data_IF_196134425122
#
_entry.id   IF_196134425122
#
_cell.length_a   1.000
_cell.length_b   1.000
_cell.length_c   1.000
_cell.angle_alpha   90.00
_cell.angle_beta   90.00
_cell.angle_gamma   90.00
#
_symmetry.space_group_name_H-M   'P 1'
#
loop_
_entity.id
_entity.type
_entity.pdbx_description
1 polymer ?
#
# COMPACT_ATOMS: atom_id res chain seq x y z
N UNK A 1 38.14 9.68 22.04
CA UNK A 1 36.78 8.77 21.34
C UNK A 1 35.37 9.13 21.53
N UNK A 2 34.71 10.20 20.57
CA UNK A 2 33.14 11.02 21.44
C UNK A 2 32.46 9.47 20.93
N UNK A 3 31.86 9.08 21.96
CA UNK A 3 30.87 7.75 22.08
C UNK A 3 29.63 8.31 21.33
N UNK A 4 29.03 7.81 19.92
CA UNK A 4 27.63 8.81 19.74
C UNK A 4 26.92 8.00 20.60
N UNK A 5 25.32 8.84 20.91
CA UNK A 5 24.82 8.45 22.04
C UNK A 5 24.10 6.94 21.25
N UNK A 6 24.12 6.37 21.97
CA UNK A 6 22.91 4.94 21.36
C UNK A 6 21.31 5.37 21.84
N UNK A 7 20.81 5.50 20.24
CA UNK A 7 19.34 5.95 20.53
C UNK A 7 18.75 5.11 20.41
N UNK A 8 17.32 5.23 21.53
CA UNK A 8 16.90 4.37 21.89
C UNK A 8 16.03 3.03 20.84
N UNK A 9 16.34 1.79 21.30
CA UNK A 9 15.62 0.90 20.47
C UNK A 9 14.21 1.21 20.02
N UNK A 10 14.23 1.83 18.93
CA UNK A 10 12.62 1.84 18.76
C UNK A 10 12.01 -0.08 18.37
N UNK A 11 10.67 0.04 18.78
CA UNK A 11 9.83 -1.18 18.47
C UNK A 11 9.58 -1.05 17.46
N UNK A 12 9.38 -0.03 16.22
CA UNK A 12 8.79 -0.13 15.04
C UNK A 12 9.89 0.47 14.38
N UNK A 13 11.33 -0.02 14.32
CA UNK A 13 12.16 0.14 13.24
C UNK A 13 12.41 1.78 12.57
N UNK A 14 13.26 1.41 11.83
CA UNK A 14 13.73 2.81 11.51
C UNK A 14 14.04 3.20 9.62
N UNK A 15 14.04 4.23 9.38
CA UNK A 15 14.08 4.55 7.83
C UNK A 15 15.37 4.04 7.17
N UNK A 16 16.52 4.27 8.08
CA UNK A 16 18.15 3.29 7.83
C UNK A 16 18.61 3.16 9.02
N UNK A 17 19.85 2.14 8.97
CA UNK A 17 20.33 1.39 10.48
C UNK A 17 21.26 3.21 11.13
N UNK A 18 20.44 3.79 12.28
CA UNK A 18 20.71 4.77 13.07
C UNK A 18 20.31 6.33 12.24
N UNK A 19 19.24 5.94 11.27
CA UNK A 19 18.34 7.39 10.72
C UNK A 19 17.09 7.81 11.77
N UNK A 20 16.38 8.77 10.89
CA UNK A 20 14.81 8.51 12.00
C UNK A 20 13.77 7.75 11.98
N UNK A 21 13.07 7.36 12.92
CA UNK A 21 12.34 6.65 13.22
C UNK A 21 11.28 6.13 12.00
N UNK A 22 11.01 5.22 11.49
CA UNK A 22 10.17 5.24 10.19
C UNK A 22 8.49 5.85 10.69
N UNK A 23 7.86 5.60 11.70
CA UNK A 23 6.21 5.57 12.04
C UNK A 23 6.69 7.71 12.09
N UNK A 24 7.60 8.18 12.17
CA UNK A 24 7.44 9.51 12.20
C UNK A 24 7.90 10.43 10.49
N UNK A 25 7.77 9.85 9.69
CA UNK A 25 7.47 9.51 8.26
C UNK A 25 6.57 9.36 7.70
N UNK A 26 6.44 8.26 8.33
CA UNK A 26 4.96 7.32 7.79
C UNK A 26 3.23 7.86 8.58
N UNK A 27 3.67 8.27 9.36
CA UNK A 27 2.33 8.89 9.81
C UNK A 27 1.73 10.45 8.94
N UNK A 28 2.75 11.30 8.73
CA UNK A 28 2.12 12.87 8.15
C UNK A 28 1.54 11.99 6.39
N UNK A 29 2.90 11.32 5.85
CA UNK A 29 2.54 10.67 4.60
C UNK A 29 1.21 9.85 4.76
N UNK A 30 1.11 8.70 5.14
CA UNK A 30 -0.16 8.14 5.19
C UNK A 30 -1.26 9.09 5.71
N UNK A 31 -1.51 9.78 6.79
CA UNK A 31 -2.38 10.76 6.57
C UNK A 31 -2.80 11.80 5.36
N UNK A 32 -2.09 12.31 5.10
CA UNK A 32 -2.23 12.72 3.51
C UNK A 32 -2.46 12.35 2.17
N UNK A 33 -2.44 10.53 2.06
CA UNK A 33 -2.82 9.83 1.67
C UNK A 33 -4.22 8.89 1.66
N UNK A 34 -4.07 9.18 2.92
CA UNK A 34 -5.85 9.10 3.54
C UNK A 34 -6.87 9.99 3.67
N UNK A 35 -6.20 11.14 3.31
CA UNK A 35 -6.90 12.36 2.90
C UNK A 35 -7.63 12.43 1.51
N UNK A 36 -6.54 12.48 0.30
CA UNK A 36 -6.69 12.74 -0.58
C UNK A 36 -8.24 11.51 -1.26
N UNK A 37 -7.79 10.04 -0.46
CA UNK A 37 -8.70 9.08 -0.98
C UNK A 37 -10.06 9.29 -0.51
N UNK A 38 -10.03 10.05 1.12
CA UNK A 38 -11.35 10.80 1.61
C UNK A 38 -12.00 11.72 0.82
N UNK A 39 -10.98 12.53 -0.05
CA UNK A 39 -11.46 13.50 -0.75
C UNK A 39 -11.89 13.08 -2.52
N UNK A 40 -11.25 11.69 -2.92
CA UNK A 40 -11.71 11.61 -4.27
C UNK A 40 -12.96 10.65 -4.31
N UNK A 41 -13.30 9.82 -3.05
CA UNK A 41 -14.38 8.79 -2.98
C UNK A 41 -15.66 9.85 -1.99
N UNK A 42 -15.36 11.18 -1.89
CA UNK A 42 -16.30 11.93 -1.68
C UNK A 42 -17.06 12.16 -2.80
N UNK A 43 -15.95 12.75 -3.94
CA UNK A 43 -16.40 13.64 -5.27
C UNK A 43 -16.99 12.11 -6.16
N UNK A 44 -17.25 10.97 -5.47
CA UNK A 44 -17.69 9.84 -6.43
C UNK A 44 -19.33 10.37 -6.32
N UNK A 45 -19.91 9.77 -7.92
CA UNK A 45 -21.70 10.22 -8.10
C UNK A 45 -22.07 8.96 -7.57
N UNK A 46 -21.46 7.99 -6.84
CA UNK A 46 -21.72 6.82 -6.35
C UNK A 46 -22.74 7.38 -4.89
N UNK A 47 -22.38 8.30 -4.62
CA UNK A 47 -23.27 8.45 -3.47
C UNK A 47 -24.25 9.78 -3.24
N UNK A 48 -25.41 9.37 -3.56
CA UNK A 48 -26.39 10.48 -3.59
C UNK A 48 -26.11 11.82 -2.76
N UNK A 49 -26.58 13.03 -3.35
CA UNK A 49 -26.65 14.33 -2.45
C UNK A 49 -27.46 14.24 -1.64
N UNK A 50 -26.98 13.15 -0.19
CA UNK A 50 -27.59 13.04 0.91
C UNK A 50 -27.03 14.98 1.63
N UNK A 51 -28.33 14.98 2.56
CA UNK A 51 -28.36 15.55 3.67
C UNK A 51 -26.69 15.90 4.29
N UNK A 52 -26.34 15.11 4.38
CA UNK A 52 -24.74 14.90 5.42
C UNK A 52 -23.76 15.63 4.63
N UNK A 53 -23.26 16.73 5.51
CA UNK A 53 -21.88 17.47 5.05
C UNK A 53 -21.14 16.72 3.91
N UNK A 54 -20.57 17.29 2.99
CA UNK A 54 -19.55 16.83 2.22
C UNK A 54 -18.24 16.78 2.68
N UNK A 55 -17.58 17.21 3.67
CA UNK A 55 -16.70 17.64 4.64
C UNK A 55 -16.47 16.26 5.11
N UNK A 56 -17.83 16.15 6.13
CA UNK A 56 -18.30 15.11 7.22
C UNK A 56 -17.88 13.53 6.83
N UNK A 57 -18.20 13.29 5.75
CA UNK A 57 -18.25 12.09 4.84
C UNK A 57 -16.81 11.91 4.31
N UNK A 58 -16.08 12.99 3.54
CA UNK A 58 -14.72 12.87 3.32
C UNK A 58 -13.37 12.72 4.59
N UNK A 59 -14.39 13.14 5.68
CA UNK A 59 -12.97 12.61 6.99
C UNK A 59 -13.78 11.50 7.94
N UNK A 60 -14.84 11.06 7.66
CA UNK A 60 -15.18 9.84 7.71
C UNK A 60 -14.32 8.60 7.42
N UNK A 61 -14.32 8.57 5.97
CA UNK A 61 -13.72 7.59 5.19
C UNK A 61 -12.38 7.56 5.17
N UNK A 62 -11.42 9.03 5.03
CA UNK A 62 -10.22 9.00 5.69
C UNK A 62 -9.56 8.36 6.83
N UNK A 63 -10.70 8.81 7.81
CA UNK A 63 -10.15 7.89 9.46
C UNK A 63 -10.01 6.36 9.41
N UNK A 64 -11.06 6.15 8.50
CA UNK A 64 -11.24 4.56 8.13
C UNK A 64 -10.23 4.27 7.38
N UNK A 65 -9.89 4.93 6.23
CA UNK A 65 -8.65 4.42 5.50
C UNK A 65 -7.17 5.14 6.43
N UNK A 66 -6.90 5.77 6.95
CA UNK A 66 -5.80 6.49 7.94
C UNK A 66 -4.90 5.20 8.69
N UNK A 67 -5.51 4.86 9.02
CA UNK A 67 -4.57 3.10 9.64
C UNK A 67 -4.28 2.62 9.10
N UNK A 68 -4.91 1.90 7.55
CA UNK A 68 -4.23 1.10 6.41
C UNK A 68 -3.39 1.64 5.46
N UNK A 69 -3.55 3.34 5.41
CA UNK A 69 -2.46 3.89 4.29
C UNK A 69 -0.87 4.27 5.34
N UNK A 70 -1.32 4.72 6.64
CA UNK A 70 -0.06 4.85 7.40
C UNK A 70 1.00 2.99 7.63
N UNK A 71 -0.02 2.20 7.69
CA UNK A 71 0.81 0.79 7.73
C UNK A 71 1.56 0.64 6.60
N UNK A 72 0.56 0.89 5.64
CA UNK A 72 1.35 1.02 3.90
C UNK A 72 3.06 2.00 3.97
N UNK A 73 2.01 3.13 4.24
CA UNK A 73 3.84 4.04 4.21
C UNK A 73 4.95 3.08 5.33
N UNK A 74 4.31 3.02 6.43
CA UNK A 74 5.59 2.41 7.22
C UNK A 74 6.22 1.56 7.13
N UNK A 75 5.35 0.10 5.94
CA UNK A 75 6.15 -1.00 5.59
C UNK A 75 6.80 -0.88 4.25
N UNK A 76 6.59 0.75 3.57
CA UNK A 76 7.52 0.57 2.73
C UNK A 76 9.02 1.59 3.35
N UNK A 77 8.70 1.90 3.65
CA UNK A 77 9.99 2.82 4.71
C UNK A 77 10.83 2.57 5.48
N UNK A 78 10.21 1.46 6.65
CA UNK A 78 10.93 0.70 7.36
C UNK A 78 12.00 -0.18 6.94
N UNK A 79 12.79 -0.19 7.46
CA UNK A 79 14.29 -0.56 7.04
C UNK A 79 13.87 -1.81 8.24
N UNK A 80 13.96 -3.15 7.22
CA UNK A 80 13.67 -4.59 7.72
C UNK A 80 14.77 -4.89 8.84
N UNK A 81 16.08 -4.51 8.57
CA UNK A 81 17.14 -4.69 9.30
C UNK A 81 16.98 -4.13 10.72
N UNK A 82 16.46 -2.79 10.73
CA UNK A 82 15.67 -2.21 12.59
C UNK A 82 15.57 -2.83 12.93
N UNK A 83 14.42 -3.40 12.63
CA UNK A 83 13.14 -4.33 13.63
C UNK A 83 13.58 -5.71 14.49
N UNK A 84 13.55 -5.04 15.68
CA UNK A 84 13.52 -6.33 16.46
C UNK A 84 13.28 -7.45 16.01
N UNK A 85 13.94 -8.60 16.20
CA UNK A 85 13.17 -9.79 15.51
C UNK A 85 13.49 -10.33 14.27
N UNK A 86 13.71 -9.61 13.10
CA UNK A 86 14.33 -9.79 11.55
C UNK A 86 15.17 -10.83 11.72
N UNK A 87 14.84 -11.79 10.81
CA UNK A 87 15.83 -13.27 10.74
C UNK A 87 17.02 -12.34 9.58
N UNK A 88 18.12 -12.52 10.17
CA UNK A 88 19.27 -12.16 9.11
C UNK A 88 19.13 -12.67 7.92
N UNK A 89 19.27 -11.96 6.38
CA UNK A 89 19.30 -12.77 5.03
C UNK A 89 18.15 -13.26 5.07
N UNK A 90 16.39 -13.40 4.60
CA UNK A 90 15.64 -14.31 4.59
C UNK A 90 16.02 -15.04 2.65
N UNK A 91 16.25 -13.71 1.91
CA UNK A 91 16.45 -14.47 1.01
C UNK A 91 17.08 -15.75 0.24
N UNK A 92 18.39 -16.34 1.39
CA UNK A 92 18.69 -17.71 1.04
C UNK A 92 17.60 -18.89 1.94
N UNK A 93 16.64 -18.27 2.18
CA UNK A 93 15.81 -19.00 2.80
C UNK A 93 15.04 -19.77 1.64
N UNK A 94 15.06 -21.05 2.03
CA UNK A 94 13.95 -22.11 0.84
C UNK A 94 12.66 -21.07 1.01
N UNK A 95 12.28 -21.13 1.88
CA UNK A 95 10.67 -20.70 2.46
C UNK A 95 10.25 -19.43 1.41
N UNK A 96 11.33 -18.56 1.65
CA UNK A 96 11.22 -17.10 0.81
C UNK A 96 11.31 -17.48 -0.87
N UNK A 97 12.23 -18.91 -1.46
CA UNK A 97 12.21 -18.43 -2.66
C UNK A 97 10.52 -18.95 -3.15
N UNK A 98 9.88 -20.11 -2.40
CA UNK A 98 8.77 -21.12 -2.46
C UNK A 98 7.34 -19.41 -2.23
N UNK A 99 7.65 -19.03 -1.48
CA UNK A 99 7.00 -17.36 -1.21
C UNK A 99 7.06 -16.44 -2.49
N UNK A 100 8.00 -16.47 -2.68
CA UNK A 100 8.48 -15.13 -4.02
C UNK A 100 7.85 -15.89 -5.11
N UNK A 101 7.99 -17.01 -5.27
CA UNK A 101 7.39 -17.70 -6.63
C UNK A 101 5.67 -17.69 -6.78
N UNK A 102 5.40 -18.11 -5.60
CA UNK A 102 3.83 -18.00 -5.32
C UNK A 102 3.24 -16.75 -5.18
N UNK A 103 4.24 -15.65 -4.70
CA UNK A 103 3.88 -14.59 -4.79
C UNK A 103 3.90 -13.21 -6.12
N UNK A 104 4.26 -13.89 -7.22
CA UNK A 104 4.55 -13.85 -8.76
C UNK A 104 3.74 -14.32 -9.39
N UNK A 105 2.98 -15.63 -9.04
CA UNK A 105 2.29 -16.42 -9.89
C UNK A 105 0.33 -15.59 -9.23
N UNK A 106 0.69 -15.67 -7.79
CA UNK A 106 -1.03 -15.21 -7.77
C UNK A 106 -0.83 -13.84 -8.38
N UNK A 107 0.49 -12.94 -8.18
CA UNK A 107 0.13 -11.45 -9.35
C UNK A 107 -0.45 -12.09 -10.47
N UNK A 108 0.15 -12.50 -11.11
CA UNK A 108 0.23 -12.99 -12.82
C UNK A 108 -1.69 -13.17 -12.89
N UNK A 109 -1.92 -14.01 -11.96
CA UNK A 109 -3.39 -14.88 -11.60
C UNK A 109 -4.31 -13.60 -10.92
N UNK A 110 -4.22 -12.79 -10.65
CA UNK A 110 -5.10 -11.67 -10.33
C UNK A 110 -5.02 -10.66 -11.40
N UNK A 111 -3.91 -10.48 -12.39
CA UNK A 111 -4.05 -9.70 -13.10
C UNK A 111 -5.00 -10.04 -14.57
N UNK A 112 -4.56 -11.66 -15.09
CA UNK A 112 -5.60 -12.22 -15.48
C UNK A 112 -7.05 -12.54 -14.69
N UNK A 113 -7.31 -12.76 -14.14
CA UNK A 113 -8.63 -13.04 -13.51
C UNK A 113 -9.36 -12.11 -13.33
N UNK A 114 -8.74 -10.84 -12.97
CA UNK A 114 -9.39 -9.29 -13.13
C UNK A 114 -9.13 -8.45 -14.07
N UNK A 115 -8.62 -8.88 -15.48
CA UNK A 115 -8.61 -8.78 -17.28
C UNK A 115 -10.28 -9.75 -17.74
N UNK A 116 -9.94 -10.65 -17.30
CA UNK A 116 -11.01 -11.54 -17.66
C UNK A 116 -12.29 -11.35 -17.43
N UNK A 117 -12.40 -10.86 -16.18
CA UNK A 117 -13.39 -10.44 -15.14
C UNK A 117 -14.05 -9.64 -15.57
N UNK A 118 -13.47 -8.51 -15.58
CA UNK A 118 -13.62 -6.95 -16.75
C UNK A 118 -14.47 -7.31 -17.81
N UNK A 119 -13.81 -8.37 -18.69
CA UNK A 119 -14.20 -8.58 -20.01
C UNK A 119 -15.51 -9.22 -19.99
N UNK A 120 -15.79 -10.54 -18.97
CA UNK A 120 -16.73 -11.33 -18.74
C UNK A 120 -18.02 -10.44 -18.23
N UNK A 121 -17.86 -9.85 -17.05
CA UNK A 121 -18.75 -8.49 -16.63
C UNK A 121 -19.36 -7.51 -16.97
N UNK A 122 -18.53 -7.18 -18.29
CA UNK A 122 -19.00 -6.30 -19.21
C UNK A 122 -20.25 -6.76 -20.05
N UNK A 123 -20.71 -8.12 -19.99
CA UNK A 123 -21.47 -9.03 -20.79
C UNK A 123 -22.69 -8.70 -20.31
N UNK A 124 -22.76 -9.45 -18.74
CA UNK A 124 -23.98 -10.09 -17.87
C UNK A 124 -23.79 -8.93 -16.55
N UNK A 125 -22.81 -7.89 -16.32
CA UNK A 125 -23.41 -7.17 -15.12
C UNK A 125 -23.68 -5.80 -15.29
N UNK A 126 -23.94 -5.03 -14.23
CA UNK A 126 -23.99 -3.82 -14.39
C UNK A 126 -22.73 -3.00 -14.95
N UNK A 127 -22.33 -2.11 -15.84
CA UNK A 127 -20.82 -1.40 -15.92
C UNK A 127 -20.38 -1.16 -14.63
N UNK A 128 -20.34 -0.75 -13.72
CA UNK A 128 -19.83 -0.40 -12.73
C UNK A 128 -18.80 -1.54 -12.27
N UNK A 129 -19.39 -3.17 -12.72
CA UNK A 129 -18.49 -4.20 -11.72
C UNK A 129 -17.33 -4.46 -12.77
N UNK A 130 -17.90 -3.91 -14.32
CA UNK A 130 -16.37 -4.26 -15.27
C UNK A 130 -15.61 -3.22 -15.03
N UNK A 131 -15.88 -1.76 -14.57
CA UNK A 131 -14.94 -0.51 -14.61
C UNK A 131 -14.52 -0.66 -12.97
N UNK A 132 -15.03 -1.22 -12.38
CA UNK A 132 -14.15 -1.69 -11.10
C UNK A 132 -12.82 -2.38 -10.92
N UNK A 133 -12.98 -3.67 -12.20
CA UNK A 133 -12.62 -4.79 -11.90
C UNK A 133 -11.04 -4.06 -13.09
N UNK A 134 -11.13 -3.41 -14.31
CA UNK A 134 -10.74 -2.53 -14.66
C UNK A 134 -9.55 -1.50 -14.44
N UNK A 135 -10.35 -1.07 -13.07
CA UNK A 135 -9.43 -0.01 -11.87
C UNK A 135 -8.30 -1.04 -11.24
N UNK A 136 -8.89 -2.10 -10.52
CA UNK A 136 -8.06 -3.28 -9.81
C UNK A 136 -6.86 -3.86 -10.69
N UNK A 137 -7.14 -3.61 -11.61
CA UNK A 137 -6.21 -4.67 -12.89
C UNK A 137 -5.05 -3.33 -13.34
N UNK A 138 -5.59 -1.94 -13.55
CA UNK A 138 -4.90 -0.85 -14.04
C UNK A 138 -3.88 -0.10 -12.66
N UNK A 139 -4.57 -0.55 -11.65
CA UNK A 139 -3.96 -0.08 -10.70
C UNK A 139 -2.56 -1.30 -9.97
N UNK A 140 -3.06 -2.60 -10.06
CA UNK A 140 -2.11 -3.47 -10.17
C UNK A 140 -0.69 -3.23 -11.16
N UNK A 141 -1.35 -3.44 -11.84
CA UNK A 141 -0.44 -2.68 -13.58
C UNK A 141 1.01 -1.37 -13.04
N UNK A 142 0.21 -0.59 -12.42
CA UNK A 142 0.24 0.47 -12.69
C UNK A 142 1.50 0.33 -11.17
N UNK A 143 1.59 -0.43 -9.87
CA UNK A 143 2.08 -0.67 -8.72
C UNK A 143 3.58 -1.47 -9.43
N UNK A 144 2.95 -2.40 -10.05
CA UNK A 144 3.90 -3.19 -10.74
C UNK A 144 5.41 -2.38 -11.66
N UNK A 145 4.80 -1.89 -12.13
CA UNK A 145 5.55 -0.72 -13.15
C UNK A 145 6.67 0.11 -12.44
N UNK A 146 5.76 0.74 -11.45
CA UNK A 146 6.50 2.04 -10.56
C UNK A 146 7.58 0.88 -9.83
N UNK A 147 7.07 -0.07 -9.08
CA UNK A 147 8.22 -0.99 -8.06
C UNK A 147 9.20 -1.93 -8.99
N UNK A 148 8.86 -2.30 -10.39
CA UNK A 148 9.96 -2.80 -11.66
C UNK A 148 10.67 -1.48 -11.67
N UNK A 149 10.37 -0.03 -11.87
CA UNK A 149 11.25 0.95 -12.22
C UNK A 149 12.18 0.99 -10.66
N UNK A 150 11.66 1.07 -9.77
CA UNK A 150 12.73 1.52 -8.55
C UNK A 150 13.32 0.64 -8.31
N UNK A 151 13.19 -0.96 -8.81
CA UNK A 151 14.37 -1.97 -8.65
C UNK A 151 15.05 -1.68 -10.26
N UNK A 152 15.33 -1.54 -11.18
CA UNK A 152 16.25 -1.38 -12.52
C UNK A 152 16.86 -0.24 -12.25
N UNK A 153 16.76 1.05 -11.55
CA UNK A 153 17.60 2.07 -11.13
C UNK A 153 18.33 1.74 -9.82
N UNK A 154 18.15 0.70 -9.04
CA UNK A 154 18.73 0.27 -7.84
C UNK A 154 20.18 -0.53 -8.41
#
# INVERSE_FOLDING_TARGET
>A
MYKKPEKKPCGFGRIKPGGTPALWLAIPVGLVVAAVIGIALQSAPIFSHNTMNAWLRALLIGVCVAPASIALVWAMVVDRSTVPGAIPNPEHSVEFTWYDQAAKDSFHLLLAGTGLGAALTSFWLPPMVSWTLIAVFAFAALAFAVSYLIRRES
#
